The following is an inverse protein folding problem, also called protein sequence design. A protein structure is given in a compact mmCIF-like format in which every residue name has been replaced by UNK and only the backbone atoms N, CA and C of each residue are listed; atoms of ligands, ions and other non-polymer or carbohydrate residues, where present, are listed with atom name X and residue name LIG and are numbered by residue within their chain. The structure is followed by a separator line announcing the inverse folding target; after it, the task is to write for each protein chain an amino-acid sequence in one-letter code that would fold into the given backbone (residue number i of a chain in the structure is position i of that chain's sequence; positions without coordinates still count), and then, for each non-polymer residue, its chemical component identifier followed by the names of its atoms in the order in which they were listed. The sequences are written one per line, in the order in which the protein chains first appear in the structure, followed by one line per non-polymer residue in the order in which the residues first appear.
data_IF_715621446312
#
_entry.id   IF_715621446312
#
_cell.length_a   1.000
_cell.length_b   1.000
_cell.length_c   1.000
_cell.angle_alpha   90.00
_cell.angle_beta   90.00
_cell.angle_gamma   90.00
#
_symmetry.space_group_name_H-M   'P 1'
#
loop_
_entity.id
_entity.type
_entity.pdbx_description
1 polymer ?
#
# COMPACT_ATOMS: atom_id res chain seq x y z
N UNK A 1 -8.99 14.18 7.56
CA UNK A 1 -8.58 12.79 8.24
C UNK A 1 -9.89 12.23 8.75
N UNK A 2 -9.05 10.85 9.07
CA UNK A 2 -9.96 9.61 9.31
C UNK A 2 -10.51 9.88 10.53
N UNK A 3 -11.96 8.82 10.74
CA UNK A 3 -12.76 8.91 12.16
C UNK A 3 -12.71 7.14 11.96
N UNK A 4 -11.67 7.60 12.96
CA UNK A 4 -11.86 5.54 13.92
C UNK A 4 -13.04 5.37 14.78
N UNK A 5 -13.26 4.33 14.49
CA UNK A 5 -14.41 3.57 15.26
C UNK A 5 -13.92 3.21 16.84
N UNK A 6 -15.38 3.85 17.72
CA UNK A 6 -14.35 3.47 19.02
C UNK A 6 -15.13 2.53 19.70
N UNK A 7 -14.30 1.79 20.80
CA UNK A 7 -14.09 0.65 21.23
C UNK A 7 -13.34 -0.43 20.27
N UNK A 8 -12.85 -0.25 19.39
CA UNK A 8 -12.40 -1.39 18.17
C UNK A 8 -11.06 -0.82 18.23
N UNK A 9 -10.24 -1.50 17.19
CA UNK A 9 -8.92 -1.28 16.70
C UNK A 9 -9.22 -1.32 15.65
N UNK A 10 -8.59 0.16 14.49
CA UNK A 10 -8.71 -0.14 13.26
C UNK A 10 -7.60 0.75 12.53
N UNK A 11 -6.67 -0.04 12.04
CA UNK A 11 -5.69 0.72 10.75
C UNK A 11 -6.10 0.88 9.22
N UNK A 12 -5.34 1.37 8.92
CA UNK A 12 -5.64 2.05 6.94
C UNK A 12 -4.31 2.20 6.48
N UNK A 13 -3.56 1.14 5.54
CA UNK A 13 -2.72 1.30 4.93
C UNK A 13 -2.78 1.88 3.43
N UNK A 14 -2.26 2.86 2.96
CA UNK A 14 -2.46 3.76 2.01
C UNK A 14 -1.19 2.90 1.06
N UNK A 15 -1.05 2.69 -0.04
CA UNK A 15 0.17 2.27 -0.81
C UNK A 15 -0.10 2.82 -1.91
N UNK A 16 0.32 3.86 -2.80
CA UNK A 16 0.99 3.82 -4.22
C UNK A 16 2.48 3.36 -4.69
N UNK A 17 2.29 2.82 -5.48
CA UNK A 17 3.19 1.94 -6.41
C UNK A 17 2.88 2.30 -7.52
N UNK A 18 4.84 2.77 -8.04
CA UNK A 18 4.86 2.84 -9.38
C UNK A 18 5.58 1.57 -10.18
N UNK A 19 5.51 1.16 -11.36
CA UNK A 19 6.28 0.01 -11.67
C UNK A 19 6.60 0.17 -13.21
N UNK A 20 8.14 0.07 -14.03
CA UNK A 20 8.35 0.22 -15.19
C UNK A 20 8.57 -1.42 -15.38
N UNK A 21 8.19 -1.90 -16.17
CA UNK A 21 8.91 -3.33 -17.42
C UNK A 21 9.71 -3.48 -18.29
N UNK A 22 10.66 -2.75 -18.31
CA UNK A 22 11.21 -3.41 -19.94
C UNK A 22 11.91 -4.70 -19.56
N UNK A 23 11.76 -5.62 -21.08
CA UNK A 23 11.98 -6.58 -21.47
C UNK A 23 12.74 -7.22 -22.44
N UNK A 24 13.00 -7.68 -22.90
CA UNK A 24 14.43 -7.70 -23.98
C UNK A 24 13.84 -9.40 -23.94
N UNK A 25 13.61 -10.30 -25.17
CA UNK A 25 13.58 -11.31 -25.23
C UNK A 25 14.58 -11.71 -26.82
N UNK A 26 15.68 -12.96 -26.86
CA UNK A 26 16.44 -12.86 -28.35
C UNK A 26 16.39 -11.64 -28.81
N UNK A 27 17.33 -11.02 -27.92
CA UNK A 27 17.44 -9.73 -28.80
C UNK A 27 16.43 -8.49 -29.02
N UNK A 28 15.69 -8.87 -28.63
CA UNK A 28 13.92 -8.10 -29.24
C UNK A 28 13.38 -7.73 -27.98
N UNK A 29 12.80 -6.04 -27.84
CA UNK A 29 11.96 -5.41 -27.32
C UNK A 29 10.49 -5.90 -26.69
N UNK A 30 10.46 -7.18 -25.94
CA UNK A 30 9.42 -7.51 -25.96
C UNK A 30 8.20 -6.70 -24.78
N UNK A 31 8.26 -5.95 -23.94
CA UNK A 31 7.62 -5.20 -23.03
C UNK A 31 8.46 -4.13 -22.66
N UNK A 32 7.46 -2.84 -22.69
CA UNK A 32 8.20 -1.39 -22.01
C UNK A 32 6.36 -0.92 -21.86
N UNK A 33 6.20 -0.93 -20.35
CA UNK A 33 5.30 -1.02 -19.66
C UNK A 33 5.82 -0.08 -18.19
N UNK A 34 4.90 1.19 -17.86
CA UNK A 34 4.79 1.96 -16.96
C UNK A 34 3.40 1.45 -16.16
N UNK A 35 3.38 1.36 -14.83
CA UNK A 35 1.81 1.46 -14.57
C UNK A 35 2.11 2.00 -12.70
N UNK A 36 1.18 2.29 -12.64
CA UNK A 36 1.10 3.32 -11.24
C UNK A 36 -0.23 2.77 -10.77
N UNK A 37 -0.39 1.99 -9.30
CA UNK A 37 -1.59 2.06 -8.56
C UNK A 37 -1.51 2.24 -7.29
N UNK A 38 -2.86 2.87 -6.89
CA UNK A 38 -2.98 3.35 -5.53
C UNK A 38 -3.76 2.75 -4.99
N UNK A 39 -3.78 2.57 -3.89
CA UNK A 39 -5.00 1.83 -3.06
C UNK A 39 -5.01 1.77 -1.55
N UNK A 40 -5.95 1.36 -0.92
CA UNK A 40 -6.24 1.13 0.69
C UNK A 40 -6.27 -0.10 1.29
N UNK A 41 -6.07 -0.33 2.11
CA UNK A 41 -6.05 -1.52 2.83
C UNK A 41 -6.13 -1.53 4.29
N UNK A 42 -8.13 -2.15 4.63
CA UNK A 42 -8.26 -1.41 5.95
C UNK A 42 -8.42 -2.80 6.84
N UNK A 43 -8.41 -2.62 8.16
CA UNK A 43 -9.14 -4.13 9.00
C UNK A 43 -9.24 -3.19 10.56
N UNK A 44 -10.23 -3.98 10.82
CA UNK A 44 -10.48 -3.69 12.67
C UNK A 44 -10.26 -4.99 13.14
N UNK A 45 -10.03 -4.86 13.99
CA UNK A 45 -10.04 -5.87 15.42
C UNK A 45 -10.92 -5.54 16.43
N UNK A 46 -11.76 -6.63 16.66
CA UNK A 46 -12.91 -6.49 17.98
C UNK A 46 -12.42 -7.30 19.12
N UNK A 47 -11.27 -7.85 19.37
CA UNK A 47 -10.75 -8.29 20.59
C UNK A 47 -10.80 -10.38 19.92
N UNK A 48 -11.88 -10.54 18.83
CA UNK A 48 -11.88 -12.12 18.55
C UNK A 48 -11.89 -12.11 17.13
N UNK A 49 -11.34 -11.32 16.54
CA UNK A 49 -11.38 -11.32 15.05
C UNK A 49 -11.15 -10.14 14.17
N UNK A 50 -10.79 -10.35 12.94
CA UNK A 50 -10.34 -9.32 12.07
C UNK A 50 -11.36 -9.48 11.12
N UNK A 51 -11.47 -8.20 10.65
CA UNK A 51 -12.42 -7.40 9.73
C UNK A 51 -11.69 -6.71 8.55
N UNK A 52 -11.24 -7.10 7.02
CA UNK A 52 -10.81 -6.50 6.89
C UNK A 52 -11.25 -5.79 5.04
N UNK A 53 -10.68 -5.34 4.68
CA UNK A 53 -11.49 -4.28 3.26
C UNK A 53 -10.20 -4.37 2.50
N UNK A 54 -10.29 -3.81 1.21
CA UNK A 54 -9.27 -3.21 -0.07
C UNK A 54 -9.72 -2.32 -0.65
N UNK A 55 -9.58 -1.53 -1.19
CA UNK A 55 -10.17 -0.47 -2.43
C UNK A 55 -8.88 0.52 -2.94
N UNK A 56 -9.61 0.47 -4.65
CA UNK A 56 -8.78 1.46 -4.84
C UNK A 56 -9.58 2.74 -5.20
N UNK A 57 -10.78 2.53 -4.43
CA UNK A 57 -11.25 3.94 -4.73
C UNK A 57 -10.77 4.86 -3.50
N UNK A 58 -9.84 5.55 -3.52
CA UNK A 58 -9.44 6.38 -1.90
C UNK A 58 -10.14 7.27 -1.60
N UNK A 59 -11.42 7.65 -2.37
CA UNK A 59 -12.65 9.20 -1.95
C UNK A 59 -13.44 8.23 -0.87
N UNK A 60 -13.15 6.11 -0.80
CA UNK A 60 -14.54 6.17 -0.20
C UNK A 60 -13.80 5.16 1.20
N UNK A 61 -12.94 5.82 1.43
CA UNK A 61 -12.19 5.24 2.65
C UNK A 61 -12.61 5.24 3.75
N UNK A 62 -13.26 6.01 4.43
CA UNK A 62 -14.43 5.99 5.25
C UNK A 62 -15.53 5.64 5.47
N UNK A 63 -16.34 5.32 4.20
CA UNK A 63 -17.01 4.85 4.13
C UNK A 63 -17.26 3.04 4.40
N UNK A 64 -15.50 2.92 4.18
CA UNK A 64 -15.36 1.22 3.84
C UNK A 64 -14.82 1.09 5.32
N UNK A 65 -14.60 2.28 6.10
CA UNK A 65 -13.97 2.21 7.21
C UNK A 65 -15.67 1.56 7.84
N UNK A 66 -15.91 2.23 7.69
CA UNK A 66 -17.33 3.04 8.64
C UNK A 66 -18.47 0.98 8.49
N UNK A 67 -18.33 1.07 7.25
CA UNK A 67 -19.03 -0.40 6.77
C UNK A 67 -18.14 -1.46 7.26
N UNK A 68 -17.14 -1.45 7.52
CA UNK A 68 -16.46 -2.94 7.99
C UNK A 68 -16.54 -2.79 9.88
N UNK A 69 -16.45 -1.25 10.18
CA UNK A 69 -16.53 -1.59 11.68
C UNK A 69 -18.11 -2.10 12.17
N UNK A 70 -19.48 -1.78 11.18
CA UNK A 70 -20.83 -2.33 11.71
C UNK A 70 -20.50 -3.75 11.67
N UNK A 71 -19.74 -4.74 11.03
CA UNK A 71 -19.74 -5.65 11.46
C UNK A 71 -19.03 -6.39 12.54
N UNK A 72 -18.00 -5.57 13.26
CA UNK A 72 -17.52 -5.66 14.28
C UNK A 72 -18.21 -5.41 15.59
N UNK A 73 -17.65 -6.16 16.75
CA UNK A 73 -19.00 -6.14 18.00
C UNK A 73 -17.35 -4.79 18.82
N UNK A 74 -18.19 -4.08 18.94
CA UNK A 74 -17.41 -2.74 19.85
C UNK A 74 -16.95 -3.66 21.29
N UNK A 75 -15.87 -3.25 21.92
CA UNK A 75 -15.28 -3.92 22.90
C UNK A 75 -14.07 -2.80 23.48
N UNK A 76 -15.13 -2.58 24.87
CA UNK A 76 -14.63 -1.12 25.82
C UNK A 76 -13.45 -1.67 26.05
N UNK A 77 -12.64 -2.85 26.32
CA UNK A 77 -11.25 -3.15 26.93
C UNK A 77 -10.46 -3.61 26.11
N UNK A 78 -10.40 -2.99 24.47
CA UNK A 78 -9.65 -2.85 23.14
C UNK A 78 -8.33 -2.21 23.36
N UNK A 79 -8.55 -1.38 24.16
CA UNK A 79 -6.47 -0.74 24.25
C UNK A 79 -5.87 -1.50 25.07
N UNK A 80 -6.63 -2.42 25.74
CA UNK A 80 -6.16 -3.63 26.84
C UNK A 80 -5.58 -4.84 26.39
N UNK A 81 -6.04 -4.93 24.77
CA UNK A 81 -6.08 -6.45 24.19
C UNK A 81 -4.32 -6.76 23.54
N UNK A 82 -3.97 -7.76 24.11
CA UNK A 82 -2.61 -8.09 23.64
C UNK A 82 -1.90 -8.06 22.22
N UNK A 83 -3.11 -7.86 21.18
CA UNK A 83 -2.66 -7.70 20.00
C UNK A 83 -2.61 -6.19 19.53
N UNK A 84 -3.31 -5.27 20.55
CA UNK A 84 -3.31 -4.09 19.86
C UNK A 84 -2.10 -3.31 21.02
N UNK A 85 -1.52 -3.88 22.18
CA UNK A 85 -0.56 -3.16 22.98
C UNK A 85 0.48 -3.66 22.76
N UNK A 86 0.92 -4.49 21.20
CA UNK A 86 1.72 -5.26 21.02
C UNK A 86 2.35 -3.81 19.43
N UNK A 87 1.02 -3.46 19.22
CA UNK A 87 1.60 -2.29 17.75
C UNK A 87 2.66 -1.30 18.28
N UNK A 88 3.85 -1.17 17.39
CA UNK A 88 4.61 0.26 18.00
C UNK A 88 3.80 1.24 16.81
N UNK A 89 4.38 2.76 17.39
CA UNK A 89 4.19 3.68 16.74
C UNK A 89 5.40 3.90 15.97
N UNK A 90 5.74 3.67 14.62
CA UNK A 90 7.23 3.90 13.86
C UNK A 90 6.46 5.01 12.89
N UNK A 91 7.97 6.19 12.81
CA UNK A 91 7.72 6.92 11.93
C UNK A 91 9.18 7.25 11.26
N UNK A 92 9.39 7.13 9.98
CA UNK A 92 10.70 6.83 9.34
C UNK A 92 10.45 7.29 7.89
N UNK A 93 11.41 7.64 7.15
CA UNK A 93 11.68 7.94 5.87
C UNK A 93 12.86 7.32 5.72
N UNK A 94 12.66 6.26 4.39
CA UNK A 94 13.82 6.09 3.81
C UNK A 94 13.73 6.51 1.99
N UNK A 95 14.77 7.78 1.98
CA UNK A 95 14.83 8.17 0.66
C UNK A 95 15.92 8.03 0.12
N UNK A 96 16.38 6.31 0.43
CA UNK A 96 18.02 6.49 -0.22
C UNK A 96 17.86 7.18 -1.35
N UNK A 97 17.06 6.61 -2.17
CA UNK A 97 16.99 6.75 -3.60
C UNK A 97 16.50 7.87 -4.27
N UNK A 98 16.08 9.27 -3.50
CA UNK A 98 15.42 10.30 -3.84
C UNK A 98 16.61 10.95 -5.05
N UNK A 99 17.34 10.89 -4.77
CA UNK A 99 18.44 11.44 -6.01
C UNK A 99 18.34 10.92 -6.93
N UNK A 100 17.94 9.86 -7.25
CA UNK A 100 18.20 8.79 -8.37
C UNK A 100 16.43 8.49 -8.94
N UNK A 101 15.56 8.72 -8.47
CA UNK A 101 13.96 8.47 -8.87
C UNK A 101 13.89 7.73 -10.24
N UNK A 102 13.56 7.07 -10.32
CA UNK A 102 13.11 6.14 -11.35
C UNK A 102 12.18 6.33 -11.74
N UNK A 103 11.28 6.97 -11.67
CA UNK A 103 9.94 7.56 -12.16
C UNK A 103 10.53 9.25 -13.04
N UNK A 104 11.83 9.50 -12.66
CA UNK A 104 12.44 10.99 -13.54
C UNK A 104 12.79 10.07 -15.13
N UNK A 105 13.67 8.84 -14.80
CA UNK A 105 14.79 8.29 -15.74
C UNK A 105 13.51 8.04 -17.43
N UNK A 106 13.38 8.50 -18.19
CA UNK A 106 12.62 8.20 -19.25
C UNK A 106 12.87 6.35 -19.41
N UNK A 107 11.90 6.15 -20.37
CA UNK A 107 11.95 4.62 -20.30
C UNK A 107 12.64 4.14 -21.77
N UNK A 108 13.11 4.91 -22.39
CA UNK A 108 14.18 4.76 -23.93
C UNK A 108 15.47 4.68 -23.36
N UNK A 109 15.80 5.68 -22.17
CA UNK A 109 17.05 5.28 -21.45
C UNK A 109 16.90 4.09 -20.69
N UNK A 110 16.14 3.41 -19.57
CA UNK A 110 16.31 2.59 -19.21
C UNK A 110 16.20 1.35 -20.47
N UNK A 111 15.39 1.33 -21.73
CA UNK A 111 15.54 0.51 -22.56
C UNK A 111 17.14 0.29 -23.36
N UNK A 112 17.46 1.50 -23.36
CA UNK A 112 19.00 2.07 -24.24
C UNK A 112 20.17 1.20 -22.73
N UNK A 113 19.66 0.98 -21.77
CA UNK A 113 20.47 0.84 -21.23
C UNK A 113 20.30 -1.18 -20.83
N UNK A 114 19.65 -1.41 -21.70
CA UNK A 114 19.24 -2.72 -21.00
C UNK A 114 20.07 -3.72 -22.70
N UNK A 115 19.48 -2.64 -23.73
CA UNK A 115 20.01 -3.18 -24.96
C UNK A 115 21.84 -3.25 -25.16
N UNK A 116 22.55 -2.16 -24.17
CA UNK A 116 23.89 -2.07 -24.07
C UNK A 116 24.22 -3.55 -23.65
N UNK A 117 23.82 -4.05 -22.66
CA UNK A 117 24.17 -5.81 -22.07
C UNK A 117 23.45 -6.98 -23.06
N UNK A 118 23.41 -6.53 -24.56
CA UNK A 118 23.19 -7.59 -25.53
C UNK A 118 24.27 -8.15 -26.08
N UNK A 119 24.27 -9.36 -26.12
CA UNK A 119 26.03 -9.51 -27.08
C UNK A 119 25.73 -9.05 -28.74
#
# INVERSE_FOLDING_TARGET
MYRFPKDLYADIRLEDVFQTSIVYENGALTQNKTSREAGAFLRVWDGHRWYYSATTNLGHIQQELDALASLATPNPAIGQDPVVTRFEVNRDECLRYQDRDVRQVPNEEKAALLQSYLP
#
